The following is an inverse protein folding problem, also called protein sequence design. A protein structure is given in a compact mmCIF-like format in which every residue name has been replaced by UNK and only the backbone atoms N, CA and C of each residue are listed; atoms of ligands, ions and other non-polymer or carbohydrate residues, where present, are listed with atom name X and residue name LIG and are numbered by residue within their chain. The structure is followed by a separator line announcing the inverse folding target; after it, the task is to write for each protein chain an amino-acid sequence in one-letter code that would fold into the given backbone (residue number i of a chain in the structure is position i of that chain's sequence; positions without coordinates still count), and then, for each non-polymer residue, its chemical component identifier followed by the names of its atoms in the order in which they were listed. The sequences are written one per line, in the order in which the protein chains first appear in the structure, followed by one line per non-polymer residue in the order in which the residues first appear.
data_IF_478335254195
#
_entry.id   IF_478335254195
#
_cell.length_a   1.000
_cell.length_b   1.000
_cell.length_c   1.000
_cell.angle_alpha   90.00
_cell.angle_beta   90.00
_cell.angle_gamma   90.00
#
_symmetry.space_group_name_H-M   'P 1'
#
loop_
_entity.id
_entity.type
_entity.pdbx_description
1 polymer ?
#
# COMPACT_ATOMS: atom_id res chain seq x y z
N UNK A 1 -15.39 2.48 3.85
CA UNK A 1 -14.58 3.32 4.86
C UNK A 1 -14.92 4.39 4.75
N UNK A 2 -14.50 5.67 5.87
CA UNK A 2 -14.22 6.98 6.22
C UNK A 2 -12.54 7.06 5.81
N UNK A 3 -12.78 7.82 4.79
CA UNK A 3 -11.39 8.24 4.43
C UNK A 3 -10.46 8.49 5.67
N UNK A 4 -10.95 9.58 6.45
CA UNK A 4 -10.15 10.31 7.72
C UNK A 4 -9.89 8.88 8.84
N UNK A 5 -10.62 7.89 8.69
CA UNK A 5 -10.02 6.54 9.88
C UNK A 5 -8.84 6.26 8.44
N UNK A 6 -8.90 5.80 7.71
CA UNK A 6 -7.88 5.33 6.69
C UNK A 6 -6.52 6.16 6.65
N UNK A 7 -6.82 7.07 6.97
CA UNK A 7 -5.49 8.52 6.80
C UNK A 7 -5.02 8.33 7.98
N UNK A 8 -5.81 8.75 8.94
CA UNK A 8 -5.42 8.47 10.43
C UNK A 8 -4.37 7.36 10.92
N UNK A 9 -5.00 6.26 10.54
CA UNK A 9 -4.71 4.63 10.92
C UNK A 9 -3.17 4.41 10.14
N UNK A 10 -2.66 5.40 8.69
CA UNK A 10 -1.27 5.34 8.00
C UNK A 10 -0.68 6.12 8.56
N UNK A 11 -1.55 7.24 9.13
CA UNK A 11 -0.33 8.63 9.76
C UNK A 11 0.27 7.43 11.01
N UNK A 12 -0.45 7.14 11.66
CA UNK A 12 0.11 5.89 12.85
C UNK A 12 1.27 5.34 12.90
N UNK A 13 1.80 5.04 11.19
CA UNK A 13 3.04 4.06 10.79
C UNK A 13 4.04 4.76 10.78
N UNK A 14 3.89 6.30 10.45
CA UNK A 14 5.44 7.27 10.29
C UNK A 14 6.35 6.69 11.35
N UNK A 15 7.39 6.74 10.56
CA UNK A 15 9.11 6.18 11.53
C UNK A 15 9.03 4.45 10.95
N UNK A 16 7.36 3.63 11.31
CA UNK A 16 8.22 2.50 11.36
C UNK A 16 9.37 1.95 10.46
N UNK A 17 10.22 1.74 10.73
CA UNK A 17 11.50 0.98 9.86
C UNK A 17 10.92 0.02 8.93
N UNK A 18 11.76 0.13 7.73
CA UNK A 18 11.65 -0.97 7.10
C UNK A 18 12.13 -2.20 7.34
N UNK A 19 11.02 -3.41 7.14
CA UNK A 19 11.68 -4.64 7.45
C UNK A 19 10.95 -5.64 6.25
N UNK A 20 11.13 -6.02 5.09
CA UNK A 20 10.66 -6.95 4.34
C UNK A 20 10.00 -8.34 5.51
N UNK A 21 9.22 -8.52 4.31
CA UNK A 21 7.46 -9.40 4.94
C UNK A 21 7.25 -9.10 6.37
N UNK A 22 7.80 -8.13 6.57
CA UNK A 22 6.89 -7.49 8.32
C UNK A 22 5.49 -6.48 8.20
N UNK A 23 5.14 -6.79 9.47
CA UNK A 23 3.51 -5.79 9.90
C UNK A 23 3.44 -5.50 11.03
N UNK A 24 4.51 -5.21 11.73
CA UNK A 24 4.62 -4.71 13.08
C UNK A 24 4.48 -3.16 13.06
N UNK A 25 3.55 -2.56 13.61
CA UNK A 25 3.60 -1.18 14.08
C UNK A 25 5.32 -0.58 14.58
N UNK A 26 5.73 0.21 14.34
CA UNK A 26 7.35 0.74 15.37
C UNK A 26 8.17 -0.45 15.44
N UNK A 27 8.20 -1.00 15.02
CA UNK A 27 8.97 -2.15 14.80
C UNK A 27 9.19 -3.04 13.50
N UNK A 28 8.58 -2.82 12.66
CA UNK A 28 8.79 -3.12 11.18
C UNK A 28 7.88 -3.09 9.97
N UNK A 29 7.80 -2.83 8.74
CA UNK A 29 7.54 -3.36 8.05
C UNK A 29 7.63 -3.20 6.46
N UNK A 30 7.48 -3.28 5.76
CA UNK A 30 7.19 -3.09 3.84
C UNK A 30 6.04 -2.12 3.57
N UNK A 31 6.20 -2.41 2.27
CA UNK A 31 4.38 -1.62 1.61
C UNK A 31 3.44 -2.80 1.74
N UNK A 32 3.27 -3.70 1.87
CA UNK A 32 1.96 -4.34 2.17
C UNK A 32 1.89 -4.70 3.15
N UNK A 33 3.40 -4.45 4.53
CA UNK A 33 2.77 -4.57 5.73
C UNK A 33 2.37 -3.50 6.35
N UNK A 34 3.20 -2.27 5.46
CA UNK A 34 1.89 -1.24 5.46
C UNK A 34 0.45 -0.99 5.43
N UNK A 35 0.04 -1.78 4.50
CA UNK A 35 -1.36 -1.70 4.00
C UNK A 35 -2.17 -2.63 4.81
N UNK A 36 -1.15 -4.08 4.97
CA UNK A 36 -1.80 -5.24 6.25
C UNK A 36 -2.12 -3.79 7.46
N UNK A 37 -1.15 -3.65 7.97
CA UNK A 37 -0.94 -2.67 9.14
C UNK A 37 -2.06 -2.01 9.13
N UNK A 38 -2.55 -0.91 8.40
CA UNK A 38 -3.92 -0.27 8.63
C UNK A 38 -5.21 -0.89 8.30
N UNK A 39 -5.06 -1.98 7.79
CA UNK A 39 -6.15 -2.93 7.20
C UNK A 39 -6.20 -3.56 8.81
N UNK A 40 -5.99 -4.44 9.75
CA UNK A 40 -5.91 -4.64 11.17
C UNK A 40 -6.56 -3.49 12.12
N UNK A 41 -5.76 -1.72 12.12
CA UNK A 41 -6.55 -1.16 12.26
C UNK A 41 -8.15 -0.95 12.53
N UNK A 42 -8.76 -1.12 11.05
CA UNK A 42 -9.73 -0.80 10.41
C UNK A 42 -10.82 -1.84 10.37
N UNK A 43 -10.31 -3.41 10.53
CA UNK A 43 -11.27 -4.78 10.62
C UNK A 43 -10.81 -5.41 11.75
N UNK A 44 -9.95 -5.12 12.67
CA UNK A 44 -9.33 -6.09 13.33
C UNK A 44 -8.40 -7.59 12.72
N UNK A 45 -8.94 -8.77 12.44
CA UNK A 45 -7.86 -9.37 11.67
C UNK A 45 -7.89 -9.53 10.00
N UNK A 46 -6.87 -9.57 9.54
CA UNK A 46 -6.30 -9.77 7.95
C UNK A 46 -6.87 -10.90 7.48
N UNK A 47 -7.85 -10.88 6.35
CA UNK A 47 -8.65 -11.56 6.15
C UNK A 47 -8.39 -13.35 5.68
N UNK A 48 -6.50 -13.01 5.18
CA UNK A 48 -6.23 -14.43 4.38
C UNK A 48 -4.58 -14.43 5.19
N UNK A 49 -3.80 -15.03 5.76
CA UNK A 49 -2.63 -15.51 5.73
C UNK A 49 -2.00 -15.00 4.73
N UNK A 50 -1.10 -13.97 4.11
CA UNK A 50 -0.60 -13.07 3.07
C UNK A 50 0.82 -14.46 3.33
N UNK A 51 0.98 -15.62 2.42
CA UNK A 51 2.12 -16.31 2.22
C UNK A 51 3.34 -15.47 2.25
N UNK A 52 4.79 -15.81 2.69
CA UNK A 52 5.72 -15.07 2.37
C UNK A 52 5.92 -15.05 0.73
N UNK A 53 6.01 -13.54 0.25
CA UNK A 53 6.20 -13.15 -1.09
C UNK A 53 7.70 -12.60 -1.37
N UNK A 54 8.65 -13.77 -2.28
CA UNK A 54 10.37 -12.74 -2.59
C UNK A 54 9.88 -11.92 -3.54
N UNK A 55 10.52 -11.00 -3.08
CA UNK A 55 11.23 -10.23 -4.33
C UNK A 55 12.49 -10.84 -5.10
N UNK A 56 12.10 -11.32 -6.24
CA UNK A 56 12.16 -11.71 -7.30
C UNK A 56 13.99 -10.85 -7.30
N UNK A 57 15.62 -11.54 -7.40
CA UNK A 57 16.59 -11.35 -7.93
C UNK A 57 16.86 -11.06 -9.01
N UNK A 58 15.79 -11.84 -10.25
CA UNK A 58 16.16 -12.09 -11.52
C UNK A 58 14.87 -11.54 -12.79
N UNK A 59 14.49 -10.42 -12.23
CA UNK A 59 14.37 -8.97 -13.50
C UNK A 59 13.33 -9.88 -14.18
N UNK A 60 12.51 -10.52 -13.95
CA UNK A 60 11.08 -11.51 -14.70
C UNK A 60 10.27 -11.39 -13.90
N UNK A 61 9.72 -11.15 -13.03
CA UNK A 61 8.48 -10.91 -12.38
C UNK A 61 7.18 -10.72 -12.97
N UNK A 62 6.17 -11.30 -13.43
CA UNK A 62 4.79 -11.72 -13.91
C UNK A 62 3.98 -11.49 -12.97
N UNK A 63 4.79 -11.52 -11.12
CA UNK A 63 3.63 -11.69 -10.10
C UNK A 63 2.55 -10.98 -10.15
N UNK A 64 1.26 -11.07 -10.27
CA UNK A 64 0.15 -10.44 -9.83
C UNK A 64 -0.17 -10.35 -8.86
N UNK A 65 0.35 -11.00 -7.76
CA UNK A 65 -0.38 -11.13 -6.05
C UNK A 65 -0.68 -9.72 -5.55
N UNK A 66 -0.26 -9.01 -5.89
CA UNK A 66 0.18 -7.29 -5.28
C UNK A 66 -1.63 -7.17 -5.92
N UNK A 67 -1.76 -6.80 -7.05
CA UNK A 67 -2.99 -6.93 -7.86
C UNK A 67 -4.39 -7.45 -7.23
N UNK A 68 -3.71 -9.03 -7.85
CA UNK A 68 -4.75 -9.47 -7.04
C UNK A 68 -5.63 -9.99 -5.69
N UNK A 69 -4.66 -9.51 -5.06
CA UNK A 69 -4.81 -8.85 -3.10
C UNK A 69 -6.03 -8.09 -3.34
N UNK A 70 -5.19 -6.54 -3.76
CA UNK A 70 -5.89 -5.79 -3.84
C UNK A 70 -7.55 -6.04 -4.51
N UNK A 71 -7.38 -6.30 -5.42
CA UNK A 71 -8.66 -6.41 -6.31
C UNK A 71 -9.74 -7.41 -5.51
N UNK A 72 -9.30 -8.49 -4.58
CA UNK A 72 -9.68 -9.42 -3.26
C UNK A 72 -10.45 -8.69 -3.03
N UNK A 73 -9.51 -7.86 -1.85
CA UNK A 73 -10.06 -7.26 -0.48
C UNK A 73 -10.25 -5.56 -0.65
N UNK A 74 -9.78 -4.87 -1.56
CA UNK A 74 -10.58 -3.55 -1.97
C UNK A 74 -11.22 -3.30 -3.21
N UNK A 75 -12.10 -2.12 -3.34
CA UNK A 75 -12.58 -1.81 -4.11
C UNK A 75 -12.05 -0.66 -5.32
N UNK A 76 -11.75 -1.04 -6.50
CA UNK A 76 -11.10 -0.65 -7.37
C UNK A 76 -12.16 1.12 -7.71
N UNK A 77 -11.10 1.88 -7.70
CA UNK A 77 -11.75 2.97 -8.21
C UNK A 77 -11.17 4.03 -9.11
N UNK A 78 -12.21 4.66 -10.01
CA UNK A 78 -11.93 5.55 -11.08
C UNK A 78 -12.08 7.13 -10.92
N UNK A 79 -11.57 8.13 -11.36
CA UNK A 79 -12.08 9.49 -11.22
C UNK A 79 -10.76 9.87 -10.66
N UNK A 80 -10.60 11.48 -10.03
CA UNK A 80 -9.96 11.84 -9.34
C UNK A 80 -9.10 10.89 -8.45
N UNK A 81 -7.48 11.47 -7.90
CA UNK A 81 -7.27 10.81 -6.78
C UNK A 81 -7.49 11.14 -5.28
N UNK A 82 -7.76 10.63 -4.22
CA UNK A 82 -8.44 10.67 -2.96
C UNK A 82 -8.01 10.46 -1.76
N UNK A 83 -8.07 11.09 -0.69
CA UNK A 83 -7.63 10.77 0.74
C UNK A 83 -7.79 9.47 1.00
N UNK A 84 -7.15 8.33 1.58
CA UNK A 84 -7.75 7.04 2.07
C UNK A 84 -8.16 6.02 0.86
N UNK A 85 -7.35 6.14 -0.27
CA UNK A 85 -7.33 5.60 -1.25
C UNK A 85 -6.12 4.64 -1.02
N UNK A 86 -6.30 3.18 -1.73
CA UNK A 86 -4.83 2.84 -1.67
C UNK A 86 -4.54 2.49 -3.00
N UNK A 87 -3.33 3.16 -3.19
CA UNK A 87 -2.58 3.19 -4.72
C UNK A 87 -1.29 1.97 -5.14
N UNK A 88 -1.34 1.43 -6.15
CA UNK A 88 -0.66 0.32 -6.48
C UNK A 88 0.66 0.90 -7.50
N UNK A 89 1.69 1.12 -7.24
CA UNK A 89 2.78 1.17 -8.59
C UNK A 89 3.60 0.20 -9.15
N UNK A 90 4.01 0.67 -10.86
CA UNK A 90 4.88 -0.17 -11.57
C UNK A 90 6.05 0.38 -11.17
N UNK A 91 7.35 -0.43 -10.76
CA UNK A 91 8.63 0.23 -10.81
C UNK A 91 9.70 -0.75 -11.56
N UNK A 92 10.42 0.15 -12.43
CA UNK A 92 11.20 -1.15 -12.65
C UNK A 92 10.69 -0.99 -14.25
N UNK A 93 9.91 -0.30 -14.88
CA UNK A 93 9.43 -1.09 -15.99
C UNK A 93 8.21 -2.20 -16.03
N UNK A 94 7.80 -2.70 -15.01
CA UNK A 94 7.24 -3.62 -15.09
C UNK A 94 5.90 -3.96 -15.64
N UNK A 95 5.51 -4.88 -16.03
CA UNK A 95 3.56 -4.97 -16.15
C UNK A 95 3.09 -5.22 -15.02
N UNK A 96 3.26 -5.82 -13.88
CA UNK A 96 2.53 -5.90 -12.34
C UNK A 96 2.96 -5.03 -11.93
N UNK A 97 2.29 -4.40 -10.44
CA UNK A 97 2.77 -3.53 -9.46
C UNK A 97 3.28 -4.43 -8.55
N UNK A 98 4.56 -3.51 -8.01
CA UNK A 98 5.68 -4.12 -7.03
C UNK A 98 5.56 -3.19 -5.87
N UNK A 99 4.72 -2.15 -6.01
CA UNK A 99 4.88 -1.73 -4.76
C UNK A 99 3.28 -0.63 -4.59
N UNK A 100 3.55 -0.41 -3.44
CA UNK A 100 1.70 0.29 -3.01
C UNK A 100 1.81 1.42 -1.46
N UNK A 101 1.24 2.02 -1.59
CA UNK A 101 0.95 2.99 -0.66
C UNK A 101 -0.73 3.68 -0.30
N UNK A 102 -0.96 4.33 0.58
CA UNK A 102 -1.89 5.07 0.75
C UNK A 102 -1.85 6.30 0.89
N UNK A 103 -2.97 7.41 0.02
CA UNK A 103 -3.42 8.67 -0.64
C UNK A 103 -3.61 9.32 0.96
N UNK A 104 -3.22 10.04 1.38
CA UNK A 104 -3.21 11.29 2.27
C UNK A 104 -3.93 12.36 1.93
N UNK A 105 -3.54 12.80 0.87
CA UNK A 105 -4.33 13.89 -0.19
C UNK A 105 -4.23 13.59 -1.36
N UNK A 106 -4.65 14.31 -2.65
CA UNK A 106 -4.46 13.89 -4.11
C UNK A 106 -3.57 13.81 -4.73
N UNK A 107 -1.90 14.40 -4.13
CA UNK A 107 -0.68 14.51 -4.30
C UNK A 107 0.21 14.57 -3.35
N UNK A 108 -0.62 13.41 -2.30
CA UNK A 108 0.73 12.53 -0.76
C UNK A 108 0.19 11.41 -0.95
N UNK A 109 1.18 10.83 -0.76
CA UNK A 109 1.22 9.77 0.57
C UNK A 109 1.75 8.83 1.70
N UNK A 110 1.50 8.03 2.13
CA UNK A 110 2.40 7.70 2.90
C UNK A 110 2.81 6.14 2.29
N UNK A 111 3.54 5.48 2.40
CA UNK A 111 4.39 4.38 1.94
C UNK A 111 5.58 3.96 3.32
N UNK A 112 5.49 2.50 3.19
CA UNK A 112 7.19 2.16 3.10
C UNK A 112 8.23 2.28 2.32
N UNK A 113 8.92 2.33 2.68
CA UNK A 113 10.45 2.23 1.92
C UNK A 113 11.78 1.75 2.38
N UNK A 114 12.40 1.21 1.27
CA UNK A 114 13.59 0.57 1.89
C UNK A 114 14.76 1.72 2.29
N UNK A 115 15.28 1.71 3.02
CA UNK A 115 16.35 1.99 4.34
C UNK A 115 15.43 3.46 5.02
N UNK A 116 14.44 3.90 4.42
CA UNK A 116 13.52 5.47 5.22
C UNK A 116 12.78 4.74 6.26
N UNK A 117 11.95 3.72 5.93
CA UNK A 117 10.98 3.14 6.93
C UNK A 117 9.60 3.53 6.16
N UNK A 118 8.50 4.12 6.92
CA UNK A 118 7.51 4.39 6.81
C UNK A 118 7.38 5.71 6.45
N UNK A 119 6.94 6.81 5.35
CA UNK A 119 7.25 8.41 5.36
C UNK A 119 6.30 8.40 4.64
N UNK A 120 6.02 9.75 4.61
CA UNK A 120 5.12 10.74 3.69
C UNK A 120 5.39 10.79 2.29
N UNK A 121 5.43 11.08 1.09
CA UNK A 121 6.16 11.01 0.02
C UNK A 121 5.18 11.90 -0.82
N UNK A 122 5.73 12.84 -1.91
CA UNK A 122 5.17 13.96 -2.73
C UNK A 122 4.29 12.52 -3.96
N UNK A 123 3.45 12.60 -4.26
CA UNK A 123 2.75 12.16 -5.39
C UNK A 123 3.17 12.82 -7.10
N UNK A 124 4.13 12.72 -6.79
CA UNK A 124 5.40 13.71 -8.40
C UNK A 124 4.45 13.25 -9.63
N UNK A 125 4.53 14.38 -10.76
CA UNK A 125 4.59 13.65 -11.85
C UNK A 125 5.32 12.16 -12.11
N UNK A 126 6.74 12.10 -11.47
CA UNK A 126 7.10 10.62 -11.74
C UNK A 126 6.50 9.40 -11.11
N UNK A 127 5.89 9.63 -9.74
CA UNK A 127 5.30 8.84 -9.22
C UNK A 127 4.06 8.31 -9.50
N UNK A 128 3.26 9.51 -10.29
CA UNK A 128 1.61 9.28 -11.06
C UNK A 128 1.70 8.82 -12.46
N UNK A 129 2.64 9.02 -12.87
CA UNK A 129 3.24 7.83 -14.16
C UNK A 129 2.88 6.48 -13.80
N UNK A 130 3.19 6.22 -12.54
CA UNK A 130 3.42 5.07 -12.00
C UNK A 130 2.74 4.08 -11.89
N UNK A 131 1.37 5.22 -11.49
CA UNK A 131 0.30 4.60 -10.65
C UNK A 131 -0.54 3.26 -11.90
N UNK A 132 -0.78 2.38 -11.39
CA UNK A 132 -1.50 1.24 -12.11
C UNK A 132 -2.43 0.74 -11.38
N UNK A 133 -3.28 1.19 -10.47
CA UNK A 133 -4.60 1.04 -9.59
C UNK A 133 -4.17 1.85 -8.65
N UNK A 134 -6.11 2.02 -8.11
CA UNK A 134 -6.24 2.92 -6.63
C UNK A 134 -7.76 2.00 -6.44
N UNK A 135 -7.53 1.86 -5.21
CA UNK A 135 -9.03 1.29 -4.73
C UNK A 135 -9.04 1.55 -3.04
N UNK A 136 -10.37 1.78 -2.89
CA UNK A 136 -10.75 2.29 -1.36
C UNK A 136 -11.83 0.91 -0.57
N UNK A 137 -11.21 1.39 0.43
CA UNK A 137 -11.27 0.09 1.97
C UNK A 137 -12.85 0.30 1.78
N UNK A 138 -13.62 -0.78 1.86
CA UNK A 138 -14.86 -1.80 2.27
C UNK A 138 -15.57 -0.66 3.15
N UNK A 139 -16.92 -1.07 2.67
CA UNK A 139 -17.45 -0.09 4.30
C UNK A 139 -17.45 -1.20 5.63
N UNK A 140 -17.60 -1.21 7.42
CA UNK A 140 -17.67 -1.84 7.95
C UNK A 140 -19.33 -2.21 7.85
N UNK A 141 -19.60 -3.40 7.71
CA UNK A 141 -21.61 -4.15 7.96
C UNK A 141 -21.80 -3.46 9.37
#
# INVERSE_FOLDING_TARGET
MNAELVVRAAQAWLGTPYRHQASALGAGCDCLGLLRGVWRTLYGDEPVLVPPYRMDRRGQERDPALRLAAERFLIAVEGPAQAGQAVLFRLGGTAEPRHCGILIAPGRFIHAQEHLGVIEANLTSGWAKRVSGRYRFPAQS
#
